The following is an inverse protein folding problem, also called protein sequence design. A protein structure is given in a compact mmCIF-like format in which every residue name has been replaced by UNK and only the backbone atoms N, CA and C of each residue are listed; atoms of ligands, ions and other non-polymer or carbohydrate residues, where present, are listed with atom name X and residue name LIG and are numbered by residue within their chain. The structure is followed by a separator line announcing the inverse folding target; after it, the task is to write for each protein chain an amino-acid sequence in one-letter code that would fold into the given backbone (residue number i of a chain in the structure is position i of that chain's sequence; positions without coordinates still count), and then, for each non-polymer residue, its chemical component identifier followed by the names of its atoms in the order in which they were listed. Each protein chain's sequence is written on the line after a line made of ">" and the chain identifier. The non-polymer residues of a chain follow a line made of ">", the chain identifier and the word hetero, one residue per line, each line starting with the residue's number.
data_IF_302561025717
#
_entry.id   IF_302561025717
#
_cell.length_a   1.000
_cell.length_b   1.000
_cell.length_c   1.000
_cell.angle_alpha   90.00
_cell.angle_beta   90.00
_cell.angle_gamma   90.00
#
_symmetry.space_group_name_H-M   'P 1'
#
loop_
_entity.id
_entity.type
_entity.pdbx_description
1 polymer ?
#
# COMPACT_ATOMS: atom_id res chain seq x y z
N UNK A 1 2.88 4.89 -31.00
CA UNK A 1 3.12 3.71 -30.18
C UNK A 1 2.79 4.30 -28.39
N UNK A 2 2.49 5.67 -28.55
CA UNK A 2 1.83 6.62 -27.34
C UNK A 2 0.69 6.69 -26.72
N UNK A 3 -0.01 6.14 -27.10
CA UNK A 3 -1.47 6.22 -26.69
C UNK A 3 -1.76 4.90 -25.82
N UNK A 4 -1.00 4.26 -26.17
CA UNK A 4 -1.38 2.67 -24.99
C UNK A 4 -0.97 2.26 -24.24
N UNK A 5 -0.10 2.84 -24.18
CA UNK A 5 1.14 3.04 -23.10
C UNK A 5 0.49 3.97 -21.84
N UNK A 6 -0.35 4.93 -22.04
CA UNK A 6 -0.70 6.00 -21.22
C UNK A 6 -2.10 5.37 -21.04
N UNK A 7 -2.83 4.64 -21.42
CA UNK A 7 -3.97 3.73 -21.26
C UNK A 7 -3.85 2.67 -19.74
N UNK A 8 -2.83 1.92 -20.03
CA UNK A 8 -1.97 0.83 -19.55
C UNK A 8 -1.42 1.29 -18.08
N UNK A 9 -0.98 2.45 -18.10
CA UNK A 9 -0.34 3.37 -16.75
C UNK A 9 -1.57 3.79 -16.38
N UNK A 10 -2.49 4.10 -16.63
CA UNK A 10 -3.34 4.71 -15.63
C UNK A 10 -4.64 3.48 -15.35
N UNK A 11 -4.38 2.56 -16.00
CA UNK A 11 -4.83 1.33 -15.42
C UNK A 11 -4.33 0.76 -14.41
N UNK A 12 -2.95 0.27 -14.26
CA UNK A 12 -1.90 -0.05 -13.17
C UNK A 12 -1.94 0.49 -11.65
N UNK A 13 -1.99 2.44 -12.60
CA UNK A 13 -2.06 3.51 -11.17
C UNK A 13 -3.40 3.06 -10.72
N UNK A 14 -4.38 2.99 -11.22
CA UNK A 14 -5.71 2.47 -9.97
C UNK A 14 -5.77 0.97 -9.37
N UNK A 15 -4.88 0.36 -10.38
CA UNK A 15 -5.07 -1.29 -9.22
C UNK A 15 -4.38 -0.74 -8.03
N UNK A 16 -3.04 -0.47 -8.29
CA UNK A 16 -2.37 -0.17 -7.22
C UNK A 16 -2.71 0.49 -6.28
N UNK A 17 -3.27 1.47 -6.48
CA UNK A 17 -4.28 2.63 -5.54
C UNK A 17 -5.47 1.50 -4.97
N UNK A 18 -6.19 1.33 -5.71
CA UNK A 18 -6.83 -0.06 -4.47
C UNK A 18 -6.27 -0.98 -3.98
N UNK A 19 -5.13 -1.39 -4.43
CA UNK A 19 -4.92 -2.75 -3.58
C UNK A 19 -4.01 -1.76 -1.95
N UNK A 20 -3.60 -1.34 -2.48
CA UNK A 20 -2.70 -0.22 -1.35
C UNK A 20 -3.20 0.19 -0.35
N UNK A 21 -4.97 0.92 -0.60
CA UNK A 21 -5.37 1.95 -0.02
C UNK A 21 -6.77 1.10 0.57
N UNK A 22 -6.90 0.19 -0.33
CA UNK A 22 -8.58 -0.12 -0.23
C UNK A 22 -9.10 -1.51 0.12
N UNK A 23 -8.23 -2.37 -0.93
CA UNK A 23 -8.02 -3.81 -0.18
C UNK A 23 -7.99 -4.31 1.05
N UNK A 24 -8.95 -4.80 2.04
CA UNK A 24 -8.67 -5.65 2.90
C UNK A 24 -8.01 -7.05 2.83
N UNK A 25 -6.76 -7.08 3.59
CA UNK A 25 -6.79 -8.47 3.56
C UNK A 25 -6.52 -9.26 4.89
N UNK A 26 -7.41 -10.75 4.87
CA UNK A 26 -7.53 -11.10 6.26
C UNK A 26 -6.17 -11.56 6.99
N UNK A 27 -5.37 -11.82 6.24
CA UNK A 27 -3.72 -12.04 6.75
C UNK A 27 -2.62 -11.05 7.27
N UNK A 28 -3.49 -9.93 7.05
CA UNK A 28 -3.47 -8.38 8.25
C UNK A 28 -3.86 -8.53 8.63
N UNK A 29 -4.91 -9.21 9.33
CA UNK A 29 -6.29 -8.41 10.13
C UNK A 29 -7.33 -7.67 9.61
N UNK A 30 -7.61 -7.83 8.39
CA UNK A 30 -8.64 -7.19 7.52
C UNK A 30 -8.55 -5.91 7.59
N UNK A 31 -6.80 -5.56 7.61
CA UNK A 31 -6.64 -3.57 7.23
C UNK A 31 -6.39 -3.82 5.36
N UNK A 32 -6.00 -2.59 5.23
CA UNK A 32 -4.97 -2.28 3.89
C UNK A 32 -3.64 -2.52 3.83
N UNK A 33 -3.31 -2.59 2.71
CA UNK A 33 -1.68 -2.76 3.06
C UNK A 33 -0.98 -1.68 3.44
N UNK A 34 -1.58 -0.61 3.19
CA UNK A 34 -0.47 0.88 3.65
C UNK A 34 -1.05 0.61 4.99
N UNK A 35 -1.54 0.56 5.34
CA UNK A 35 -2.24 0.53 7.40
C UNK A 35 -1.28 -0.24 8.30
N UNK A 36 -1.13 -1.73 7.16
CA UNK A 36 0.10 -2.70 8.20
C UNK A 36 1.28 -2.12 7.79
N UNK A 37 1.89 -1.56 7.20
CA UNK A 37 3.28 -0.69 7.05
C UNK A 37 3.27 0.45 7.58
N UNK A 38 2.21 1.45 7.67
CA UNK A 38 2.47 2.35 8.40
C UNK A 38 2.71 2.29 10.13
N UNK A 39 1.52 1.28 10.92
CA UNK A 39 1.92 0.33 11.86
C UNK A 39 3.38 -0.28 12.10
N UNK A 40 3.73 -1.15 11.64
CA UNK A 40 4.91 -1.60 11.51
C UNK A 40 5.86 -0.15 11.04
N UNK A 41 6.06 0.95 10.85
CA UNK A 41 6.89 1.59 10.70
C UNK A 41 6.94 2.54 12.24
N UNK A 42 5.43 2.63 12.67
CA UNK A 42 5.30 3.49 13.79
C UNK A 42 6.35 2.33 15.07
N UNK A 43 5.95 1.74 15.07
CA UNK A 43 6.66 0.14 15.91
C UNK A 43 8.22 -0.27 16.00
N UNK A 44 8.62 0.35 14.99
CA UNK A 44 10.18 0.05 14.84
C UNK A 44 10.64 1.62 14.79
N UNK A 45 10.00 2.72 14.39
CA UNK A 45 10.50 3.73 15.08
C UNK A 45 10.44 4.22 16.55
N UNK A 46 9.27 3.48 16.98
CA UNK A 46 9.18 3.39 18.56
C UNK A 46 10.15 3.03 19.25
N UNK A 47 10.63 1.80 19.04
CA UNK A 47 11.90 0.71 19.46
C UNK A 47 12.87 1.71 19.37
N UNK A 48 13.29 2.29 17.84
CA UNK A 48 14.62 3.18 18.13
C UNK A 48 14.87 3.92 18.83
N UNK A 49 13.73 4.40 19.24
CA UNK A 49 13.75 5.84 20.26
C UNK A 49 13.69 5.73 21.71
N UNK A 50 13.21 3.96 22.13
CA UNK A 50 13.15 3.48 22.92
C UNK A 50 14.05 2.77 24.09
N UNK A 51 15.87 2.45 23.39
CA UNK A 51 16.77 1.83 23.53
C UNK A 51 17.67 2.88 23.50
#
# INVERSE_FOLDING_TARGET
>A
MDELGGEVERATAGWVHWYNHERLHSSLGHIPPIKHYTNYQRENHAGLHAA
#
